data_IF_671782563494
#
_entry.id   IF_671782563494
#
_cell.length_a   1.000
_cell.length_b   1.000
_cell.length_c   1.000
_cell.angle_alpha   90.00
_cell.angle_beta   90.00
_cell.angle_gamma   90.00
#
_symmetry.space_group_name_H-M   'P 1'
#
loop_
_entity.id
_entity.type
_entity.pdbx_description
1 polymer ?
#
# COMPACT_ATOMS: atom_id res chain seq x y z
N UNK A 1 -9.89 4.65 -21.33
CA UNK A 1 -9.65 3.56 -21.02
C UNK A 1 -9.96 3.41 -20.09
N UNK A 2 -10.94 3.35 -19.29
CA UNK A 2 -11.39 2.50 -18.05
C UNK A 2 -10.60 1.13 -17.80
N UNK A 3 -9.14 1.22 -17.22
CA UNK A 3 -8.67 -0.01 -16.59
C UNK A 3 -9.67 -1.10 -16.34
N UNK A 4 -9.96 -1.91 -16.11
CA UNK A 4 -11.04 -2.78 -16.10
C UNK A 4 -10.47 -3.21 -14.27
N UNK A 5 -10.90 -3.35 -13.47
CA UNK A 5 -10.89 -3.23 -12.26
C UNK A 5 -11.05 -5.37 -12.01
N UNK A 6 -10.00 -5.77 -11.64
CA UNK A 6 -9.21 -6.88 -11.13
C UNK A 6 -9.43 -7.29 -9.73
N UNK A 7 -9.41 -8.20 -9.39
CA UNK A 7 -9.46 -9.07 -7.94
C UNK A 7 -7.69 -9.53 -8.08
N UNK A 8 -6.87 -8.66 -7.24
CA UNK A 8 -5.17 -9.25 -6.63
C UNK A 8 -5.46 -9.86 -5.56
N UNK A 9 -4.67 -11.59 -5.48
CA UNK A 9 -4.56 -12.00 -4.32
C UNK A 9 -2.94 -11.40 -3.71
N UNK A 10 -2.28 -11.39 -2.52
CA UNK A 10 -1.20 -11.31 -2.03
C UNK A 10 -0.99 -11.10 -0.27
N UNK A 11 0.16 -10.78 0.15
CA UNK A 11 0.26 -11.24 1.28
C UNK A 11 1.87 -11.58 1.55
N UNK A 12 2.16 -11.63 3.09
CA UNK A 12 3.45 -11.63 3.38
C UNK A 12 4.14 -13.01 3.21
N UNK A 13 5.61 -12.83 2.81
CA UNK A 13 6.53 -14.21 2.56
C UNK A 13 6.11 -15.10 2.95
N UNK A 14 5.68 -15.07 4.57
CA UNK A 14 5.54 -16.57 5.15
C UNK A 14 3.96 -17.10 5.22
N UNK A 15 3.52 -16.13 4.21
CA UNK A 15 2.08 -16.40 3.75
C UNK A 15 0.82 -16.62 4.96
N UNK A 16 1.74 -16.37 6.56
CA UNK A 16 0.14 -16.32 7.01
C UNK A 16 -0.53 -14.83 7.43
N UNK A 17 -0.34 -13.75 6.71
CA UNK A 17 -0.73 -12.94 6.53
C UNK A 17 -1.03 -12.74 4.95
N UNK A 18 -2.51 -12.68 4.69
CA UNK A 18 -3.26 -12.95 3.18
C UNK A 18 -4.01 -11.95 3.15
N UNK A 19 -4.68 -11.34 2.17
CA UNK A 19 -5.58 -10.33 1.22
C UNK A 19 -6.07 -10.47 0.23
N UNK A 20 -6.80 -9.91 -0.15
CA UNK A 20 -7.18 -9.51 -1.73
C UNK A 20 -7.72 -7.92 -1.75
N UNK A 21 -7.50 -7.68 -2.62
CA UNK A 21 -7.83 -6.15 -3.74
C UNK A 21 -8.23 -6.04 -5.07
N UNK A 22 -9.19 -5.08 -4.70
CA UNK A 22 -9.82 -4.88 -6.53
C UNK A 22 -8.44 -3.13 -6.61
N UNK A 23 -8.36 -3.77 -7.67
CA UNK A 23 -7.54 -2.29 -8.46
C UNK A 23 -7.31 -3.16 -9.81
N UNK A 24 -7.03 -2.04 -10.78
CA UNK A 24 -6.51 -1.65 -11.94
C UNK A 24 -5.34 -2.81 -12.53
N UNK A 25 -5.33 -3.83 -13.14
CA UNK A 25 -4.09 -4.58 -13.88
C UNK A 25 -2.13 -3.93 -14.05
N UNK A 26 -3.06 -2.47 -14.25
CA UNK A 26 -1.69 -1.80 -14.23
C UNK A 26 -1.98 -0.66 -13.34
N UNK A 27 -0.93 0.00 -12.50
CA UNK A 27 -0.69 0.54 -11.02
C UNK A 27 -0.25 1.76 -11.62
N UNK A 28 -0.14 2.96 -10.61
CA UNK A 28 1.11 3.51 -10.17
C UNK A 28 1.37 3.70 -8.75
N UNK A 29 2.77 3.02 -8.74
CA UNK A 29 3.00 2.83 -7.10
C UNK A 29 3.98 4.37 -6.95
N UNK A 30 4.33 4.30 -5.51
CA UNK A 30 4.71 5.49 -4.76
C UNK A 30 5.92 4.81 -4.36
N UNK A 31 7.04 5.46 -4.93
CA UNK A 31 8.63 5.12 -3.83
C UNK A 31 9.14 6.17 -3.31
N UNK A 32 8.77 6.10 -1.42
CA UNK A 32 8.53 7.36 -0.38
C UNK A 32 10.14 7.22 -0.06
N UNK A 33 10.88 8.09 -0.40
CA UNK A 33 12.15 8.46 0.60
C UNK A 33 12.04 8.88 1.97
N UNK A 34 11.31 8.99 2.81
CA UNK A 34 11.39 9.48 4.17
C UNK A 34 12.35 7.89 4.94
N UNK A 35 12.55 8.40 6.02
CA UNK A 35 13.48 7.92 7.20
C UNK A 35 13.20 6.34 7.29
N UNK A 36 11.73 6.17 7.10
CA UNK A 36 11.23 4.68 7.59
C UNK A 36 10.52 3.97 6.22
N UNK A 37 10.34 4.90 5.24
CA UNK A 37 9.96 4.37 3.85
C UNK A 37 11.13 3.62 3.15
N UNK A 38 12.00 4.58 3.12
CA UNK A 38 13.39 4.27 2.66
C UNK A 38 14.05 3.01 3.26
N UNK A 39 14.44 2.73 4.29
CA UNK A 39 15.17 1.64 5.33
C UNK A 39 14.07 0.55 4.55
N UNK A 40 12.41 0.51 4.65
CA UNK A 40 11.88 -0.65 4.31
C UNK A 40 11.82 -1.15 2.79
N UNK A 41 12.29 -0.04 2.14
CA UNK A 41 12.44 -0.64 0.69
C UNK A 41 11.10 -0.20 0.14
N UNK A 42 10.12 0.29 0.83
CA UNK A 42 8.58 -0.08 0.36
C UNK A 42 7.85 0.90 -1.14
N UNK A 43 7.80 0.12 -2.18
CA UNK A 43 7.09 0.98 -3.11
C UNK A 43 5.64 0.17 -3.13
N UNK A 44 4.46 1.26 -3.11
CA UNK A 44 3.04 0.65 -2.89
C UNK A 44 2.25 1.26 -3.69
N UNK A 45 1.22 0.91 -4.32
CA UNK A 45 -0.17 1.72 -4.71
C UNK A 45 -1.28 1.34 -3.34
N UNK A 46 -2.03 2.60 -3.70
CA UNK A 46 -3.41 2.77 -2.81
C UNK A 46 -4.10 2.91 -3.62
N UNK A 47 -4.87 1.87 -2.59
CA UNK A 47 -6.30 2.09 -3.03
C UNK A 47 -7.51 2.77 -1.87
N UNK A 48 -8.76 2.82 -2.28
CA UNK A 48 -9.97 3.18 -1.16
C UNK A 48 -9.75 1.49 0.19
N UNK A 49 -10.35 1.84 0.79
CA UNK A 49 -9.94 0.91 2.41
C UNK A 49 -10.78 0.06 1.53
N UNK A 50 -12.10 0.42 1.44
CA UNK A 50 -13.59 -0.75 0.66
C UNK A 50 -13.04 -1.58 -0.43
N UNK A 51 -12.28 -1.54 -1.06
CA UNK A 51 -11.15 -2.46 -2.26
C UNK A 51 -10.66 -2.79 -1.65
N UNK A 52 -10.16 -3.43 -0.54
CA UNK A 52 -9.09 -4.43 0.21
C UNK A 52 -9.86 -4.86 1.52
N UNK A 53 -9.43 -6.41 1.38
CA UNK A 53 -10.34 -7.27 2.54
C UNK A 53 -8.79 -7.88 2.77
N UNK A 54 -8.66 -8.48 4.09
CA UNK A 54 -7.83 -9.23 5.16
C UNK A 54 -8.76 -10.65 5.22
N UNK A 55 -7.87 -11.50 4.55
CA UNK A 55 -8.37 -13.23 4.67
C UNK A 55 -8.09 -13.82 5.77
N UNK A 56 -8.90 -14.73 6.15
CA UNK A 56 -8.93 -15.95 7.49
C UNK A 56 -8.62 -14.72 8.47
N UNK A 57 -7.63 -15.76 9.26
CA UNK A 57 -6.93 -15.31 10.37
C UNK A 57 -5.93 -14.13 10.43
N UNK A 58 -5.29 -13.77 9.38
CA UNK A 58 -4.34 -12.93 9.08
C UNK A 58 -4.04 -11.74 9.68
N UNK A 59 -5.19 -11.27 10.30
CA UNK A 59 -5.03 -10.24 11.88
C UNK A 59 -4.51 -10.55 12.40
N UNK A 60 -4.12 -11.92 13.23
CA UNK A 60 -3.53 -12.33 14.39
C UNK A 60 -2.08 -12.35 14.30
N UNK A 61 -1.49 -12.19 12.84
CA UNK A 61 -0.01 -12.18 12.76
C UNK A 61 0.33 -10.62 12.29
N UNK A 62 -0.40 -9.72 12.58
CA UNK A 62 -0.06 -8.22 12.06
C UNK A 62 0.86 -7.48 13.53
N UNK A 63 1.89 -7.08 13.17
CA UNK A 63 2.33 -5.91 14.12
C UNK A 63 2.18 -4.94 13.52
N UNK A 64 1.59 -3.54 14.17
CA UNK A 64 1.87 -2.01 13.74
C UNK A 64 2.72 -0.81 14.53
N UNK A 65 3.80 -0.67 13.33
CA UNK A 65 4.63 0.37 14.17
C UNK A 65 3.87 1.73 13.86
N UNK A 66 3.89 2.86 14.58
CA UNK A 66 3.62 4.16 14.28
C UNK A 66 4.40 5.16 14.77
N UNK A 67 4.76 6.78 14.26
CA UNK A 67 5.93 7.37 14.65
C UNK A 67 5.24 8.77 14.13
N UNK A 68 5.49 10.11 14.69
CA UNK A 68 5.34 11.40 14.20
C UNK A 68 3.88 11.65 14.17
N UNK A 69 3.28 11.85 13.65
CA UNK A 69 1.72 12.20 13.80
C UNK A 69 0.89 11.28 14.02
N UNK A 70 1.72 9.78 14.04
CA UNK A 70 0.86 8.46 14.31
C UNK A 70 -0.14 8.06 13.38
N UNK A 71 -0.58 9.27 12.30
CA UNK A 71 -1.44 8.72 11.50
C UNK A 71 -1.11 7.68 10.61
N UNK A 72 0.16 7.75 10.05
CA UNK A 72 0.39 6.42 9.24
C UNK A 72 0.35 5.43 10.14
N UNK A 73 0.07 4.18 9.81
CA UNK A 73 -0.09 2.16 10.49
C UNK A 73 0.34 2.03 9.72
N UNK A 74 2.10 1.45 9.92
CA UNK A 74 3.04 0.86 9.37
C UNK A 74 3.00 -0.32 9.69
N UNK A 75 2.16 -1.18 9.51
CA UNK A 75 1.37 -2.88 9.64
C UNK A 75 2.59 -3.45 8.74
N UNK A 76 3.12 -5.06 9.40
CA UNK A 76 3.54 -5.69 8.78
C UNK A 76 3.30 -7.49 9.56
N UNK A 77 3.89 -8.39 8.55
CA UNK A 77 3.71 -9.86 9.56
C UNK A 77 4.74 -9.66 10.64
N UNK A 78 4.55 -9.90 12.00
CA UNK A 78 4.82 -10.10 13.24
C UNK A 78 6.02 -11.53 12.92
N UNK A 79 6.14 -11.79 12.14
CA UNK A 79 6.49 -13.65 11.90
C UNK A 79 8.00 -13.50 11.17
N UNK A 80 7.75 -12.74 9.57
CA UNK A 80 8.28 -12.47 8.48
C UNK A 80 8.87 -11.27 8.21
N UNK A 81 8.43 -10.32 9.06
CA UNK A 81 8.68 -8.62 9.12
C UNK A 81 8.03 -8.45 7.83
N UNK A 82 8.04 -9.00 6.71
CA UNK A 82 7.35 -8.25 5.58
C UNK A 82 5.94 -7.09 5.96
N UNK A 83 6.29 -6.09 5.15
CA UNK A 83 5.15 -5.41 5.23
C UNK A 83 4.62 -5.39 3.83
N UNK A 84 3.84 -6.22 3.39
CA UNK A 84 2.41 -6.50 2.76
C UNK A 84 1.75 -5.16 2.37
N UNK A 85 1.25 -4.74 3.21
CA UNK A 85 0.15 -3.93 3.21
C UNK A 85 0.65 -2.72 4.29
N UNK A 86 -0.35 -1.57 4.48
CA UNK A 86 -0.54 -0.44 5.43
C UNK A 86 -0.95 0.70 5.14
N UNK A 87 -1.75 1.34 6.19
CA UNK A 87 -2.43 2.81 6.07
C UNK A 87 -1.16 3.63 6.13
N UNK A 88 -1.11 4.37 5.00
CA UNK A 88 -0.55 5.82 4.75
C UNK A 88 -0.44 7.13 5.23
N UNK A 89 -0.18 8.04 5.32
CA UNK A 89 -0.46 8.93 6.16
C UNK A 89 -1.44 10.23 5.34
N UNK A 90 -0.43 9.83 3.71
CA UNK A 90 -1.55 10.67 2.77
C UNK A 90 -3.02 10.64 2.76
N UNK A 91 -3.10 9.18 2.81
CA UNK A 91 -4.64 8.12 2.84
C UNK A 91 -5.15 7.72 3.83
N UNK A 92 -5.40 8.31 4.83
CA UNK A 92 -5.79 7.37 6.19
C UNK A 92 -7.00 6.46 6.07
N UNK A 93 -7.84 7.28 4.82
CA UNK A 93 -8.94 6.05 4.67
C UNK A 93 -8.72 4.71 3.26
N UNK A 94 -7.34 4.78 3.31
CA UNK A 94 -7.23 4.19 2.01
C UNK A 94 -5.81 3.08 2.33
N UNK A 95 -5.33 2.11 1.64
CA UNK A 95 -4.70 0.88 2.22
C UNK A 95 -3.82 1.44 1.11
N UNK A 96 -2.36 1.32 1.75
CA UNK A 96 -1.32 1.13 0.54
C UNK A 96 -0.35 -0.39 0.83
N UNK A 97 -0.58 -0.86 -0.81
CA UNK A 97 -0.14 -2.37 -0.92
C UNK A 97 0.81 -2.43 -1.65
N UNK A 98 2.20 -2.53 -1.01
CA UNK A 98 3.57 -3.02 -1.57
C UNK A 98 3.10 -4.33 -2.64
N UNK A 99 3.72 -3.46 -3.65
CA UNK A 99 3.27 -4.35 -5.55
C UNK A 99 4.00 -5.73 -5.41
N UNK A 100 5.09 -5.53 -4.86
CA UNK A 100 6.21 -6.77 -5.01
C UNK A 100 5.23 -8.20 -3.48
N UNK A 101 4.39 -7.27 -3.44
CA UNK A 101 3.78 -8.97 -2.29
C UNK A 101 2.38 -9.39 -2.77
N UNK A 102 2.10 -8.47 -4.33
CA UNK A 102 1.13 -9.18 -5.21
C UNK A 102 1.43 -10.34 -5.80
N UNK A 103 0.54 -11.45 -5.67
CA UNK A 103 0.88 -12.85 -6.35
C UNK A 103 1.06 -12.46 -7.86
N UNK A 104 1.44 -13.35 -8.38
CA UNK A 104 1.69 -13.04 -9.96
C UNK A 104 0.84 -13.76 -10.51
N UNK A 105 0.10 -13.01 -11.59
CA UNK A 105 -0.92 -12.88 -12.96
C UNK A 105 -1.68 -12.04 -12.90
N UNK A 106 -2.12 -11.18 -12.18
CA UNK A 106 -3.19 -10.37 -12.22
C UNK A 106 -2.66 -8.36 -12.38
N UNK A 107 -1.20 -8.33 -11.55
CA UNK A 107 -0.79 -7.08 -12.10
C UNK A 107 -0.06 -7.33 -12.91
N UNK A 108 -0.11 -6.17 -14.02
CA UNK A 108 0.71 -6.20 -15.83
C UNK A 108 1.70 -5.69 -15.87
N UNK A 109 1.45 -4.47 -14.95
CA UNK A 109 1.92 -3.33 -15.06
C UNK A 109 1.89 -2.17 -14.00
N UNK A 110 3.47 -1.48 -13.85
CA UNK A 110 3.48 -1.06 -12.91
C UNK A 110 4.12 0.01 -13.03
N UNK A 111 3.92 1.31 -12.74
CA UNK A 111 4.50 3.04 -12.93
C UNK A 111 4.87 3.35 -11.63
N UNK A 112 6.51 3.48 -11.30
CA UNK A 112 7.05 3.96 -10.40
C UNK A 112 6.93 5.57 -10.05
N UNK A 113 6.39 6.22 -9.33
CA UNK A 113 6.43 7.43 -9.15
C UNK A 113 7.18 7.69 -8.03
N UNK A 114 8.26 8.90 -7.45
CA UNK A 114 8.63 8.92 -6.54
C UNK A 114 8.40 10.05 -5.65
N UNK A 115 8.06 10.03 -4.55
CA UNK A 115 7.20 10.96 -3.37
C UNK A 115 8.88 11.03 -2.44
N UNK A 116 8.95 12.61 -2.82
CA UNK A 116 10.05 13.23 -1.45
C UNK A 116 9.48 13.51 -0.32
N UNK A 117 9.20 12.40 0.41
CA UNK A 117 8.75 12.15 1.53
C UNK A 117 10.01 13.01 2.60
N UNK A 118 10.58 13.16 2.44
CA UNK A 118 11.65 13.77 3.55
C UNK A 118 10.84 15.70 3.26
N UNK A 119 10.32 15.95 2.56
CA UNK A 119 9.57 17.66 2.78
C UNK A 119 7.86 17.16 2.08
N UNK A 120 7.94 16.37 3.36
CA UNK A 120 6.58 16.06 3.22
C UNK A 120 4.88 16.61 2.77
N UNK A 121 5.16 18.25 3.18
CA UNK A 121 3.70 18.94 3.17
C UNK A 121 4.52 19.42 2.02
N UNK A 122 5.13 19.87 1.05
CA UNK A 122 5.30 20.06 -0.31
C UNK A 122 5.36 19.13 -1.23
N UNK A 123 4.93 18.28 -1.22
CA UNK A 123 5.09 16.80 -1.87
C UNK A 123 3.74 16.24 -2.21
N UNK A 124 3.17 16.52 -0.73
CA UNK A 124 1.34 16.31 -0.67
C UNK A 124 0.84 16.95 -1.50
N UNK A 125 1.09 18.17 -1.47
CA UNK A 125 0.33 18.75 -2.33
C UNK A 125 0.34 19.26 -3.94
N UNK A 126 1.36 18.54 -4.08
CA UNK A 126 1.52 18.50 -5.91
C UNK A 126 2.01 17.85 -6.34
N UNK A 127 1.76 16.08 -5.48
CA UNK A 127 1.48 14.79 -6.33
C UNK A 127 0.34 14.85 -6.60
N UNK A 128 -0.86 15.08 -5.81
CA UNK A 128 -2.41 14.66 -5.87
C UNK A 128 -2.27 13.44 -5.11
N UNK A 129 -1.41 12.71 -4.50
CA UNK A 129 -1.71 11.52 -4.09
C UNK A 129 -2.77 11.04 -3.14
N UNK A 130 -3.23 12.02 -2.59
CA UNK A 130 -4.70 11.80 -1.61
C UNK A 130 -5.80 11.26 -2.43
N UNK A 131 -5.72 11.52 -4.21
CA UNK A 131 -6.90 11.42 -4.80
C UNK A 131 -6.49 9.50 -4.99
N UNK A 132 -5.63 9.18 -4.92
CA UNK A 132 -5.48 7.50 -4.71
C UNK A 132 -6.45 6.93 -3.88
N UNK A 133 -7.17 7.30 -2.78
CA UNK A 133 -7.98 6.46 -1.96
C UNK A 133 -9.40 7.04 -2.07
N UNK A 134 -9.82 7.90 -3.28
CA UNK A 134 -10.73 8.35 -2.96
C UNK A 134 -11.34 7.87 -4.35
N UNK A 135 -12.57 7.03 -3.92
CA UNK A 135 -13.07 6.12 -5.23
C UNK A 135 -13.56 7.24 -6.81
N UNK A 136 -12.85 6.83 -7.98
CA UNK A 136 -13.62 7.08 -8.88
C UNK A 136 -15.29 6.88 -8.64
N UNK A 137 -15.85 7.96 -8.86
CA UNK A 137 -16.98 7.92 -8.91
C UNK A 137 -17.98 7.41 -10.11
#
# INVERSE_FOLDING_TARGET
MESDMVMHNGGCHCRRVRWRVQAPSSVVAWNCNCSDCSMRGNTHFIVPSGMFELLGDSREFLSTYTFGTHTAKHTFCKFCGITSFYIPRSNPDGVAVTFRCVDAGTLTHVEIKHYDGRNWESSYKQTGIASCSQGTD
#
